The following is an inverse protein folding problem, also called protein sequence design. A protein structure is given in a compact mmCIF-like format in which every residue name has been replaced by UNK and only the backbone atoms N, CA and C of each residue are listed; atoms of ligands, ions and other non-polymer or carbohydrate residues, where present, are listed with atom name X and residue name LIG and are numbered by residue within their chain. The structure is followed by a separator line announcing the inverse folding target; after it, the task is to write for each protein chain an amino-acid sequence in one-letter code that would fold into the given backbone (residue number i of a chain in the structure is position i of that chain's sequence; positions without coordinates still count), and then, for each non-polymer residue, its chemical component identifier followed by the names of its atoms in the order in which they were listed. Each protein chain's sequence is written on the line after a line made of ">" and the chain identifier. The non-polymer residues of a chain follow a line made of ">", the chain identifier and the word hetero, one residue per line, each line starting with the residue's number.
data_IF_559699454921
#
_entry.id   IF_559699454921
#
_cell.length_a   1.000
_cell.length_b   1.000
_cell.length_c   1.000
_cell.angle_alpha   90.00
_cell.angle_beta   90.00
_cell.angle_gamma   90.00
#
_symmetry.space_group_name_H-M   'P 1'
#
loop_
_entity.id
_entity.type
_entity.pdbx_description
1 polymer ?
#
# COMPACT_ATOMS: atom_id res chain seq x y z
N UNK A 1 7.48 -17.56 -3.02
CA UNK A 1 8.54 -17.21 -3.68
C UNK A 1 9.61 -17.16 -2.74
N UNK A 2 10.79 -17.02 -2.53
CA UNK A 2 12.07 -16.79 -1.60
C UNK A 2 12.79 -15.33 -2.51
N UNK A 3 11.90 -14.18 -1.63
CA UNK A 3 12.76 -13.21 -2.41
C UNK A 3 14.15 -13.01 -1.90
N UNK A 4 14.94 -12.64 -3.41
CA UNK A 4 16.42 -12.52 -3.03
C UNK A 4 16.81 -13.41 -1.89
N UNK A 5 16.21 -15.29 -2.07
CA UNK A 5 16.93 -15.66 -0.92
C UNK A 5 16.43 -16.19 0.61
N UNK A 6 16.42 -14.81 0.97
CA UNK A 6 16.66 -14.44 2.32
C UNK A 6 14.56 -15.65 3.07
N UNK A 7 14.98 -15.98 4.01
CA UNK A 7 14.21 -16.56 4.67
C UNK A 7 13.86 -16.38 6.37
N UNK A 8 14.63 -15.73 7.07
CA UNK A 8 14.18 -15.17 7.99
C UNK A 8 13.10 -14.35 8.58
N UNK A 9 12.74 -13.48 7.53
CA UNK A 9 11.53 -12.60 7.55
C UNK A 9 10.21 -13.20 7.18
N UNK A 10 9.56 -12.79 7.73
CA UNK A 10 7.96 -12.72 7.70
C UNK A 10 6.88 -11.72 7.00
N UNK A 11 5.91 -12.00 6.68
CA UNK A 11 4.89 -10.35 6.67
C UNK A 11 3.84 -10.18 7.35
N UNK A 12 3.14 -9.06 7.48
CA UNK A 12 2.18 -9.19 8.15
C UNK A 12 1.02 -7.99 7.40
N UNK A 13 0.06 -7.82 8.17
CA UNK A 13 -0.99 -6.73 7.63
C UNK A 13 -1.39 -5.83 8.56
N UNK A 14 -2.23 -5.17 8.35
CA UNK A 14 -3.32 -4.25 9.25
C UNK A 14 -4.21 -5.29 10.30
N UNK A 15 -4.66 -6.09 9.43
CA UNK A 15 -5.31 -7.19 10.31
C UNK A 15 -4.95 -7.97 10.94
N UNK A 16 -3.60 -8.72 10.53
CA UNK A 16 -3.13 -8.99 11.48
C UNK A 16 -2.34 -8.30 12.95
N UNK A 17 -2.23 -7.14 12.59
CA UNK A 17 -1.98 -5.81 13.79
C UNK A 17 -2.98 -5.56 14.57
N UNK A 18 -4.66 -6.56 14.16
CA UNK A 18 -5.93 -5.73 14.79
C UNK A 18 -6.44 -5.06 14.09
N UNK A 19 -6.25 -4.00 13.26
CA UNK A 19 -6.65 -2.75 12.44
C UNK A 19 -7.18 -2.99 11.38
N UNK A 20 -8.79 -3.03 11.48
CA UNK A 20 -9.52 -3.52 10.52
C UNK A 20 -9.85 -2.77 9.94
N UNK A 21 -9.10 -2.28 8.95
CA UNK A 21 -9.34 -1.16 7.80
C UNK A 21 -9.80 -1.32 5.99
N UNK A 22 -10.34 -0.77 5.71
CA UNK A 22 -10.76 -0.57 4.78
C UNK A 22 -10.36 -0.35 3.36
N UNK A 23 -10.53 -1.05 2.32
CA UNK A 23 -8.96 -0.26 0.84
C UNK A 23 -9.38 1.13 0.68
N UNK A 24 -10.56 2.09 0.78
CA UNK A 24 -11.38 3.42 0.47
C UNK A 24 -10.34 3.91 1.94
N UNK A 25 -10.09 3.42 3.39
CA UNK A 25 -9.95 4.30 4.14
C UNK A 25 -8.21 3.97 3.99
N UNK A 26 -7.63 3.05 3.45
CA UNK A 26 -5.91 2.90 2.96
C UNK A 26 -5.67 3.98 2.02
N UNK A 27 -6.62 4.03 1.23
CA UNK A 27 -6.31 5.03 -0.07
C UNK A 27 -6.01 6.38 0.52
N UNK A 28 -7.33 6.66 1.09
CA UNK A 28 -6.99 7.97 1.36
C UNK A 28 -5.98 8.49 2.62
N UNK A 29 -5.97 7.79 3.22
CA UNK A 29 -4.59 7.90 4.51
C UNK A 29 -3.22 7.72 3.91
N UNK A 30 -3.46 7.22 2.61
CA UNK A 30 -1.79 7.46 1.60
C UNK A 30 -1.82 8.24 0.48
N UNK A 31 -2.79 8.89 0.02
CA UNK A 31 -3.20 10.50 -0.63
C UNK A 31 -2.80 11.22 0.25
N UNK A 32 -3.39 11.65 1.54
CA UNK A 32 -3.16 12.32 2.89
C UNK A 32 -1.47 12.43 3.08
N UNK A 33 -0.79 11.29 3.19
CA UNK A 33 0.91 11.25 3.81
C UNK A 33 1.60 11.19 2.26
N UNK A 34 1.15 11.60 1.51
CA UNK A 34 1.88 11.72 -0.17
C UNK A 34 2.51 12.73 -0.16
N UNK A 35 2.03 14.07 0.38
CA UNK A 35 2.47 15.29 -0.20
C UNK A 35 3.72 15.54 1.05
N UNK A 36 3.72 14.80 2.12
CA UNK A 36 4.84 15.05 3.14
C UNK A 36 6.05 14.02 2.53
N UNK A 37 5.94 13.34 1.83
CA UNK A 37 6.81 12.44 1.53
C UNK A 37 7.66 12.57 0.20
N UNK A 38 6.63 12.36 -0.73
CA UNK A 38 6.80 13.04 -2.28
C UNK A 38 7.03 14.33 -2.58
N UNK A 39 6.33 15.65 -1.94
CA UNK A 39 6.45 16.99 -2.50
C UNK A 39 5.27 17.36 -3.78
N UNK A 40 4.27 15.94 -4.07
CA UNK A 40 3.52 16.33 -5.03
C UNK A 40 2.04 16.06 -4.59
N UNK A 41 1.06 15.89 -5.32
CA UNK A 41 -0.19 14.98 -5.30
C UNK A 41 -0.03 13.59 -5.96
N UNK A 42 -0.03 12.44 -5.93
CA UNK A 42 -0.30 11.40 -6.65
C UNK A 42 -1.04 11.50 -7.67
N UNK A 43 -0.49 10.63 -8.86
CA UNK A 43 -1.34 10.18 -10.24
C UNK A 43 -2.56 10.13 -9.75
N UNK A 44 -3.48 10.50 -10.80
CA UNK A 44 -4.75 9.18 -10.95
C UNK A 44 -4.81 8.12 -10.98
N UNK A 45 -5.76 6.92 -10.77
CA UNK A 45 -5.31 5.42 -11.23
C UNK A 45 -5.62 5.68 -12.98
N UNK A 46 -4.68 5.51 -13.28
CA UNK A 46 -4.93 4.74 -14.40
C UNK A 46 -5.59 3.33 -15.20
N UNK A 47 -6.76 3.27 -15.36
CA UNK A 47 -7.48 2.29 -15.57
C UNK A 47 -6.22 1.06 -16.37
N UNK A 48 -5.64 0.03 -15.97
CA UNK A 48 -5.00 -1.00 -17.38
C UNK A 48 -6.16 -1.21 -18.03
N UNK A 49 -5.78 -0.99 -19.49
CA UNK A 49 -6.89 -1.89 -21.00
C UNK A 49 -7.01 -3.34 -20.24
N UNK A 50 -8.50 -3.78 -20.61
CA UNK A 50 -8.76 -5.05 -20.62
C UNK A 50 -8.01 -5.77 -21.38
N UNK A 51 -6.96 -6.81 -21.05
CA UNK A 51 -6.47 -7.74 -22.10
C UNK A 51 -8.04 -8.98 -21.86
#
# INVERSE_FOLDING_TARGET
>A
IVPCGIREFGVTSFEKLGLNVTMAQLDAALAESWQAVFGSTPSALTPLPDE
#
